data_IF_851564419661
#
_entry.id   IF_851564419661
#
_cell.length_a   1.000
_cell.length_b   1.000
_cell.length_c   1.000
_cell.angle_alpha   90.00
_cell.angle_beta   90.00
_cell.angle_gamma   90.00
#
_symmetry.space_group_name_H-M   'P 1'
#
loop_
_entity.id
_entity.type
_entity.pdbx_description
1 polymer ?
#
# COMPACT_ATOMS: atom_id res chain seq x y z
N UNK A 1 33.03 57.87 -42.80
CA UNK A 1 31.94 56.40 -43.00
C UNK A 1 32.97 54.74 -43.93
N UNK A 2 32.68 53.51 -43.37
CA UNK A 2 33.01 52.54 -42.88
C UNK A 2 33.29 52.40 -41.61
N UNK A 3 33.28 51.66 -40.18
CA UNK A 3 32.14 50.37 -40.43
C UNK A 3 33.04 48.92 -40.27
N UNK A 4 33.15 48.87 -39.04
CA UNK A 4 32.84 47.14 -37.98
C UNK A 4 34.33 46.53 -38.21
N UNK A 5 34.86 45.71 -37.30
CA UNK A 5 34.00 44.99 -36.56
C UNK A 5 34.65 44.79 -34.99
N UNK A 6 33.65 44.97 -34.40
CA UNK A 6 33.82 43.90 -32.56
C UNK A 6 33.75 42.94 -32.62
N UNK A 7 34.80 42.09 -32.04
CA UNK A 7 34.89 40.49 -31.61
C UNK A 7 34.59 40.59 -30.30
N UNK A 8 33.41 39.95 -30.49
CA UNK A 8 32.92 39.25 -29.18
C UNK A 8 33.56 37.91 -28.97
N UNK A 9 33.84 37.50 -28.14
CA UNK A 9 33.70 36.19 -27.83
C UNK A 9 32.72 35.42 -27.54
N UNK A 10 32.24 34.07 -28.21
CA UNK A 10 31.43 33.23 -27.76
C UNK A 10 31.03 33.46 -26.37
N UNK A 11 30.27 33.31 -24.85
CA UNK A 11 30.32 32.71 -23.89
C UNK A 11 29.71 31.48 -24.17
N UNK A 12 30.38 30.66 -23.82
CA UNK A 12 30.24 29.04 -23.70
C UNK A 12 29.15 29.11 -22.36
N UNK A 13 27.83 29.34 -22.47
CA UNK A 13 26.68 28.45 -21.48
C UNK A 13 26.14 27.42 -22.12
N UNK A 14 26.78 26.33 -21.85
CA UNK A 14 26.39 25.08 -21.73
C UNK A 14 25.63 24.82 -20.44
N UNK A 15 25.00 25.57 -20.11
CA UNK A 15 23.73 25.14 -18.93
C UNK A 15 23.37 23.54 -19.94
N UNK A 16 23.45 22.47 -20.18
CA UNK A 16 22.93 21.77 -20.44
C UNK A 16 21.55 21.09 -19.28
N UNK A 17 20.22 21.45 -19.20
CA UNK A 17 19.39 20.88 -18.63
C UNK A 17 19.60 19.75 -18.61
N UNK A 18 19.94 18.37 -17.87
CA UNK A 18 19.22 17.22 -17.65
C UNK A 18 18.16 17.50 -17.92
N UNK A 19 17.74 16.73 -18.52
CA UNK A 19 15.97 16.13 -18.49
C UNK A 19 16.16 14.62 -17.67
N UNK A 20 15.03 14.93 -16.44
CA UNK A 20 14.75 13.99 -15.74
C UNK A 20 16.19 13.92 -15.15
N UNK A 21 16.55 14.41 -13.82
CA UNK A 21 16.84 14.21 -12.47
C UNK A 21 15.87 13.30 -11.57
N UNK A 22 16.36 12.08 -11.20
CA UNK A 22 15.60 11.42 -10.41
C UNK A 22 14.32 11.74 -8.99
N UNK A 23 15.05 12.68 -8.75
CA UNK A 23 14.21 13.38 -7.80
C UNK A 23 13.15 13.99 -8.48
N UNK A 24 13.17 14.79 -10.03
CA UNK A 24 11.53 14.55 -10.31
C UNK A 24 10.68 13.45 -10.74
N UNK A 25 10.94 12.23 -10.77
CA UNK A 25 10.21 11.21 -11.29
C UNK A 25 9.66 11.21 -9.95
N UNK A 26 10.12 10.85 -8.82
CA UNK A 26 9.67 10.61 -7.02
C UNK A 26 8.72 11.68 -6.71
N UNK A 27 8.92 13.19 -7.11
CA UNK A 27 7.66 13.79 -6.67
C UNK A 27 6.32 13.74 -6.90
N UNK A 28 5.53 12.33 -8.13
CA UNK A 28 4.75 12.15 -8.32
C UNK A 28 4.35 10.78 -7.20
N UNK A 29 4.98 10.02 -6.39
CA UNK A 29 4.91 9.45 -5.45
C UNK A 29 4.02 10.53 -4.28
N UNK A 30 3.24 9.81 -3.90
CA UNK A 30 2.75 10.06 -2.22
C UNK A 30 3.18 9.81 -1.37
N UNK A 31 3.83 10.89 -0.07
CA UNK A 31 4.52 10.23 1.02
C UNK A 31 4.07 8.80 1.33
N UNK A 32 4.73 8.09 2.26
CA UNK A 32 3.69 6.43 2.88
C UNK A 32 2.73 7.10 4.08
N UNK A 33 2.65 8.08 4.67
CA UNK A 33 1.89 9.05 4.97
C UNK A 33 0.60 9.51 4.49
N UNK A 34 1.15 9.53 3.96
CA UNK A 34 0.06 10.33 2.91
C UNK A 34 -1.17 9.40 1.99
N UNK A 35 0.08 8.20 1.63
CA UNK A 35 -1.01 6.92 1.20
C UNK A 35 -1.68 6.66 2.81
N UNK A 36 -1.38 6.31 3.21
CA UNK A 36 -1.46 5.51 4.67
C UNK A 36 -2.95 6.77 5.20
N UNK A 37 -3.10 7.66 5.06
CA UNK A 37 -4.36 8.71 5.06
C UNK A 37 -4.87 8.79 3.85
N UNK A 38 -4.95 8.41 3.00
CA UNK A 38 -6.15 8.09 1.74
C UNK A 38 -6.31 6.78 2.17
N UNK A 39 -5.79 5.33 2.52
CA UNK A 39 -6.05 4.43 2.39
C UNK A 39 -7.18 4.15 3.91
N UNK A 40 -6.66 4.47 5.34
CA UNK A 40 -7.16 4.74 6.42
C UNK A 40 -7.74 6.25 6.52
N UNK A 41 -8.42 6.87 6.06
CA UNK A 41 -9.09 8.01 6.42
C UNK A 41 -9.62 8.04 7.74
N UNK A 42 -10.49 7.03 7.98
CA UNK A 42 -10.52 6.91 9.69
C UNK A 42 -9.67 6.84 10.81
N UNK A 43 -8.39 6.08 10.39
CA UNK A 43 -6.96 5.99 11.11
C UNK A 43 -6.57 7.56 12.16
N UNK A 44 -6.49 7.24 13.09
CA UNK A 44 -5.83 8.40 14.11
C UNK A 44 -4.18 8.87 13.72
N UNK A 45 -3.89 10.02 14.10
CA UNK A 45 -2.70 10.86 13.52
C UNK A 45 -1.78 9.60 14.41
N UNK A 46 -1.67 9.04 15.32
CA UNK A 46 -0.76 8.36 16.14
C UNK A 46 -0.61 6.59 15.19
N UNK A 47 -1.80 6.48 15.21
CA UNK A 47 -1.96 4.79 14.29
C UNK A 47 -1.24 5.37 12.91
N UNK A 48 -1.65 6.47 12.32
CA UNK A 48 -0.80 6.35 11.00
C UNK A 48 0.53 6.80 11.20
N UNK A 49 0.95 7.81 12.17
CA UNK A 49 2.81 7.63 12.38
C UNK A 49 2.85 5.86 12.74
N UNK A 50 2.07 5.24 13.62
CA UNK A 50 3.30 4.19 13.69
C UNK A 50 2.98 3.03 12.69
N UNK A 51 1.97 3.35 12.00
CA UNK A 51 2.09 2.46 10.26
C UNK A 51 2.97 2.51 10.10
N UNK A 52 3.23 4.16 9.77
CA UNK A 52 4.49 4.27 8.82
C UNK A 52 5.42 4.07 9.17
N UNK A 53 6.09 4.23 10.76
CA UNK A 53 7.33 3.70 11.28
C UNK A 53 7.07 1.88 11.01
N UNK A 54 5.99 1.60 11.02
CA UNK A 54 6.45 -0.29 10.94
C UNK A 54 6.96 -0.36 9.04
N UNK A 55 6.60 0.59 8.18
CA UNK A 55 7.02 0.19 7.20
C UNK A 55 8.48 0.78 6.69
N UNK A 56 8.69 1.58 7.70
CA UNK A 56 10.30 2.39 7.52
C UNK A 56 11.32 1.11 7.06
N UNK A 57 11.34 -0.12 7.89
CA UNK A 57 12.37 -1.28 7.64
C UNK A 57 12.09 -2.29 6.63
N UNK A 58 10.73 -2.00 5.70
CA UNK A 58 9.71 -2.66 4.33
C UNK A 58 11.36 -2.71 3.65
N UNK A 59 11.22 -3.48 2.78
CA UNK A 59 12.17 -3.85 1.52
C UNK A 59 11.74 -2.74 0.16
N UNK A 60 12.00 -2.44 -0.36
CA UNK A 60 11.44 -1.61 -1.87
C UNK A 60 11.22 -2.78 -2.81
N UNK A 61 9.68 -2.40 -2.94
CA UNK A 61 8.72 -3.44 -4.15
C UNK A 61 8.41 -4.37 -3.14
N UNK A 62 8.84 -4.79 -2.02
CA UNK A 62 7.86 -5.50 -1.21
C UNK A 62 6.96 -5.30 -0.93
N UNK A 63 5.52 -6.36 -1.26
CA UNK A 63 4.41 -5.85 -1.16
C UNK A 63 3.29 -5.42 0.55
N UNK A 64 3.03 -4.33 0.51
CA UNK A 64 2.59 -3.80 2.00
C UNK A 64 0.87 -4.42 1.88
N UNK A 65 0.68 -4.96 2.33
CA UNK A 65 -1.40 -5.35 2.28
C UNK A 65 -1.66 -4.49 3.34
N UNK A 66 -2.95 -3.22 2.97
CA UNK A 66 -3.35 -2.38 3.72
C UNK A 66 -4.65 -2.81 4.02
N UNK A 67 -5.25 -3.39 4.64
CA UNK A 67 -7.21 -4.03 5.03
C UNK A 67 -7.82 -2.62 5.50
N UNK A 68 -8.47 -1.69 4.67
CA UNK A 68 -9.85 -0.73 5.09
C UNK A 68 -10.58 -1.30 5.82
N UNK A 69 -10.91 -1.83 7.20
CA UNK A 69 -12.12 -2.54 8.02
C UNK A 69 -13.66 -1.83 7.01
N UNK A 70 -14.35 -3.25 6.83
CA UNK A 70 -16.03 -2.75 6.42
C UNK A 70 -16.54 -3.07 7.82
N UNK A 71 -16.72 -2.03 8.37
CA UNK A 71 -17.95 -1.52 9.61
C UNK A 71 -19.40 -2.24 9.73
N UNK A 72 -19.69 -2.65 8.41
CA UNK A 72 -21.35 -3.49 7.88
C UNK A 72 -20.47 -4.72 8.34
N UNK A 73 -19.62 -5.17 7.57
CA UNK A 73 -18.88 -6.64 8.02
C UNK A 73 -18.87 -6.98 9.55
N UNK A 74 -18.07 -6.37 10.41
CA UNK A 74 -17.67 -5.88 11.58
C UNK A 74 -18.99 -6.50 12.14
N UNK A 75 -20.02 -5.48 12.27
CA UNK A 75 -21.36 -5.59 12.81
C UNK A 75 -22.26 -6.71 12.44
N UNK A 76 -22.35 -7.57 11.03
CA UNK A 76 -22.63 -8.85 11.08
C UNK A 76 -22.08 -10.11 12.04
N UNK A 77 -20.99 -9.55 11.66
CA UNK A 77 -19.83 -11.07 11.94
C UNK A 77 -18.87 -10.84 13.64
N UNK A 78 -19.03 -9.46 14.36
CA UNK A 78 -18.56 -9.22 15.51
C UNK A 78 -17.08 -8.92 15.75
N UNK A 79 -16.26 -7.84 16.08
CA UNK A 79 -15.54 -7.49 16.36
C UNK A 79 -14.15 -8.33 16.43
N UNK A 80 -14.46 -9.52 17.48
CA UNK A 80 -13.95 -10.75 17.88
C UNK A 80 -13.36 -11.14 16.52
N UNK A 81 -14.63 -11.75 15.81
CA UNK A 81 -14.37 -12.46 14.41
C UNK A 81 -13.35 -11.66 13.70
N UNK A 82 -13.29 -10.43 13.42
CA UNK A 82 -12.70 -9.43 12.24
C UNK A 82 -11.25 -9.43 13.65
N UNK A 83 -11.00 -9.74 14.42
CA UNK A 83 -9.96 -9.48 15.01
C UNK A 83 -8.81 -11.31 14.74
N UNK A 84 -9.76 -11.66 14.94
CA UNK A 84 -8.91 -13.27 14.33
C UNK A 84 -9.01 -13.38 13.12
N UNK A 85 -9.53 -13.16 11.86
CA UNK A 85 -9.44 -13.24 10.85
C UNK A 85 -7.79 -11.96 10.35
N UNK A 86 -7.89 -11.12 10.75
CA UNK A 86 -6.63 -10.16 10.59
C UNK A 86 -5.55 -10.77 11.21
N UNK A 87 -5.69 -11.36 12.63
CA UNK A 87 -4.04 -11.78 13.02
C UNK A 87 -3.94 -13.22 11.91
N UNK A 88 -5.28 -13.83 11.55
CA UNK A 88 -4.33 -14.93 10.31
C UNK A 88 -3.77 -14.20 9.36
N UNK A 89 -3.92 -13.27 8.82
CA UNK A 89 -3.53 -12.37 7.70
C UNK A 89 -1.80 -12.17 8.25
N UNK A 90 -1.67 -11.55 9.32
CA UNK A 90 0.14 -11.70 9.89
C UNK A 90 0.04 -12.89 10.36
N UNK A 91 0.01 -14.30 10.16
CA UNK A 91 0.80 -15.70 10.48
C UNK A 91 0.47 -16.78 9.61
N UNK A 92 -0.77 -17.15 9.05
CA UNK A 92 -1.75 -17.68 8.08
C UNK A 92 -0.26 -18.82 6.84
N UNK A 93 0.78 -19.52 7.26
CA UNK A 93 1.21 -20.00 6.32
C UNK A 93 2.66 -19.09 6.31
N UNK A 94 3.40 -18.42 6.98
CA UNK A 94 4.24 -17.58 7.07
C UNK A 94 5.20 -18.35 8.40
N UNK A 95 6.60 -17.82 7.72
CA UNK A 95 7.75 -18.39 8.11
C UNK A 95 8.44 -17.44 9.57
N UNK A 96 7.95 -16.86 9.75
CA UNK A 96 8.30 -16.12 11.02
C UNK A 96 7.31 -14.91 11.35
N UNK A 97 7.71 -14.09 12.78
CA UNK A 97 6.97 -13.07 13.63
C UNK A 97 6.37 -12.77 12.84
N UNK A 98 4.77 -12.45 13.21
CA UNK A 98 3.82 -11.39 13.18
C UNK A 98 3.69 -10.58 12.00
N UNK A 99 3.11 -10.29 10.90
CA UNK A 99 3.82 -9.43 9.55
C UNK A 99 3.15 -8.00 9.52
N UNK A 100 2.68 -7.63 10.98
CA UNK A 100 1.37 -6.81 11.30
C UNK A 100 2.07 -5.68 12.42
N UNK A 101 2.88 -5.87 13.09
CA UNK A 101 3.19 -5.49 14.50
C UNK A 101 2.12 -5.20 15.27
N UNK A 102 0.69 -5.95 14.60
CA UNK A 102 0.04 -5.38 15.45
C UNK A 102 -1.50 -4.71 15.56
N UNK A 103 -1.06 -4.04 14.49
CA UNK A 103 -1.99 -3.25 13.46
C UNK A 103 -3.49 -3.75 13.12
N UNK A 104 -3.28 -4.91 12.98
CA UNK A 104 -4.56 -5.93 12.33
C UNK A 104 -5.01 -4.54 10.85
N UNK A 105 -3.72 -4.31 10.45
CA UNK A 105 -4.38 -2.79 9.60
C UNK A 105 -3.52 -3.03 8.13
N UNK A 106 -1.76 -3.04 8.58
CA UNK A 106 -0.98 -3.49 7.43
C UNK A 106 0.30 -4.25 8.04
N UNK A 107 -0.32 -4.71 6.78
CA UNK A 107 0.35 -6.06 6.79
C UNK A 107 1.66 -6.59 5.90
N UNK A 108 3.30 -7.06 5.87
CA UNK A 108 4.17 -6.66 4.84
C UNK A 108 4.15 -8.03 4.37
N UNK A 109 4.86 -8.55 3.49
CA UNK A 109 5.09 -9.75 2.37
C UNK A 109 6.19 -9.65 1.83
N UNK A 110 6.82 -11.08 1.64
CA UNK A 110 8.54 -10.86 1.28
C UNK A 110 8.25 -10.69 -0.19
N UNK A 111 7.43 -11.35 -0.92
CA UNK A 111 6.74 -11.18 -1.85
C UNK A 111 5.52 -11.22 -2.72
N UNK A 112 5.28 -10.87 -3.77
CA UNK A 112 3.20 -11.12 -4.14
C UNK A 112 2.77 -12.44 -4.12
N UNK A 113 4.04 -13.49 -4.42
CA UNK A 113 3.53 -15.04 -3.55
C UNK A 113 3.00 -15.31 -2.49
N UNK A 114 3.78 -14.58 -1.40
CA UNK A 114 3.37 -15.14 -0.38
C UNK A 114 2.23 -14.43 -0.25
N UNK A 115 1.55 -12.99 -0.54
CA UNK A 115 0.17 -12.56 -0.38
C UNK A 115 -0.58 -13.41 -0.76
N UNK A 116 -0.14 -13.67 -2.13
CA UNK A 116 -1.75 -14.28 -2.43
C UNK A 116 -1.59 -15.59 -2.04
N UNK A 117 -0.84 -16.43 -1.37
CA UNK A 117 -0.58 -17.44 -0.48
C UNK A 117 -1.38 -17.60 0.63
N UNK A 118 -1.13 -16.30 1.30
CA UNK A 118 -2.23 -16.26 2.40
C UNK A 118 -3.35 -15.63 2.03
N UNK A 119 -3.86 -15.40 1.35
CA UNK A 119 -5.54 -14.97 1.12
C UNK A 119 -5.68 -16.25 0.34
N UNK A 120 -5.42 -16.98 -0.47
CA UNK A 120 -5.73 -18.25 -0.80
C UNK A 120 -6.26 -19.05 0.59
N UNK A 121 -5.49 -19.16 1.52
CA UNK A 121 -5.47 -19.67 2.79
C UNK A 121 -6.36 -19.38 3.68
N UNK A 122 -6.71 -18.09 4.04
CA UNK A 122 -7.52 -17.22 4.72
C UNK A 122 -8.77 -17.46 3.79
N UNK A 123 -9.11 -17.42 2.41
CA UNK A 123 -10.23 -17.91 1.66
C UNK A 123 -10.94 -19.00 2.32
N UNK A 124 -9.83 -20.32 2.04
CA UNK A 124 -10.63 -21.44 2.10
C UNK A 124 -10.86 -21.68 3.71
N UNK A 125 -10.30 -20.89 4.42
CA UNK A 125 -10.61 -21.13 6.21
C UNK A 125 -12.05 -19.91 6.37
N UNK A 126 -11.96 -19.02 5.45
CA UNK A 126 -12.90 -18.06 6.12
C UNK A 126 -13.82 -17.83 5.34
N UNK A 127 -14.26 -17.79 4.18
CA UNK A 127 -15.12 -17.57 2.96
C UNK A 127 -16.12 -16.66 3.12
N UNK A 128 -16.64 -16.79 4.78
CA UNK A 128 -17.48 -15.41 4.42
C UNK A 128 -16.76 -14.02 5.02
N UNK A 129 -15.62 -13.94 5.01
CA UNK A 129 -14.84 -12.83 4.68
C UNK A 129 -14.55 -11.98 3.71
N UNK A 130 -15.22 -13.39 2.58
CA UNK A 130 -15.28 -12.56 1.19
C UNK A 130 -16.18 -12.43 0.91
N UNK A 131 -16.35 -11.63 0.01
CA UNK A 131 -17.82 -10.79 -0.90
C UNK A 131 -17.98 -12.74 -2.03
N UNK A 132 -19.34 -13.07 -1.78
CA UNK A 132 -20.07 -13.77 -2.60
C UNK A 132 -20.72 -12.86 -3.79
N UNK A 133 -20.80 -12.72 -4.57
CA UNK A 133 -22.08 -11.96 -5.61
C UNK A 133 -23.46 -12.74 -6.01
N UNK A 134 -23.35 -13.64 -5.64
CA UNK A 134 -24.29 -14.95 -5.77
C UNK A 134 -25.17 -15.27 -4.48
N UNK A 135 -24.68 -14.38 -3.55
CA UNK A 135 -25.11 -15.16 -1.66
C UNK A 135 -26.49 -14.39 -2.21
N UNK A 136 -27.38 -14.85 -0.83
CA UNK A 136 -28.87 -14.29 -0.43
C UNK A 136 -29.04 -14.60 0.38
N UNK A 137 -29.02 -13.49 1.79
CA UNK A 137 -28.76 -11.96 1.62
C UNK A 137 -27.62 -11.53 1.23
N UNK A 138 -27.26 -10.92 0.40
CA UNK A 138 -26.10 -10.71 -0.30
C UNK A 138 -25.45 -9.75 1.25
N UNK A 139 -23.85 -10.04 1.51
CA UNK A 139 -23.15 -10.25 1.97
C UNK A 139 -22.11 -9.06 2.63
N UNK A 140 -21.33 -8.44 2.55
CA UNK A 140 -20.58 -7.56 2.87
C UNK A 140 -18.79 -8.42 2.67
N UNK A 141 -17.50 -7.60 2.22
CA UNK A 141 -16.03 -8.39 1.97
C UNK A 141 -16.09 -7.86 3.69
N UNK A 142 -14.78 -8.13 4.28
CA UNK A 142 -14.49 -8.20 5.74
C UNK A 142 -13.66 -6.69 5.66
N UNK A 143 -13.20 -6.00 4.18
CA UNK A 143 -12.84 -5.12 3.76
C UNK A 143 -12.30 -4.81 2.47
N UNK A 144 -11.71 -3.35 2.31
CA UNK A 144 -11.26 -3.02 0.77
C UNK A 144 -9.73 -3.31 1.45
N UNK A 145 -9.09 -3.99 0.16
CA UNK A 145 -7.68 -4.96 0.04
C UNK A 145 -7.15 -3.08 -0.87
N UNK A 146 -5.65 -2.57 -0.36
CA UNK A 146 -4.99 -1.91 -1.35
C UNK A 146 -3.44 -2.59 -0.65
N UNK A 147 -2.78 -2.19 -2.15
CA UNK A 147 -1.32 -2.91 -2.17
C UNK A 147 -0.69 -1.57 -2.46
N UNK A 148 0.23 -1.74 -1.26
CA UNK A 148 1.04 -0.41 -1.79
C UNK A 148 2.53 -1.04 -1.39
N UNK A 149 3.05 -0.11 -2.51
CA UNK A 149 4.70 -0.87 -2.74
C UNK A 149 5.91 0.97 -2.45
N UNK A 150 6.94 0.80 -1.88
CA UNK A 150 7.83 1.53 -1.31
C UNK A 150 8.74 1.89 -2.57
N UNK A 151 8.60 3.23 -2.80
CA UNK A 151 9.33 3.67 -4.13
C UNK A 151 10.70 4.29 -3.46
N UNK A 152 11.40 3.73 -2.76
CA UNK A 152 12.60 4.69 -2.17
C UNK A 152 12.36 4.72 -0.68
N UNK A 153 12.61 6.38 -0.07
CA UNK A 153 12.99 6.07 1.31
C UNK A 153 11.69 6.25 1.73
N UNK A 154 11.04 7.05 1.49
CA UNK A 154 9.66 8.02 1.89
C UNK A 154 8.47 8.26 1.07
N UNK A 155 8.96 7.54 -0.30
CA UNK A 155 7.64 7.48 -1.41
C UNK A 155 7.00 5.89 -1.58
N UNK A 156 5.57 5.89 -1.80
CA UNK A 156 5.21 5.04 -1.89
C UNK A 156 3.98 4.92 -3.19
N UNK A 157 3.80 4.08 -4.42
CA UNK A 157 2.87 3.68 -5.00
C UNK A 157 1.58 2.86 -4.21
N UNK A 158 0.72 3.04 -4.76
CA UNK A 158 -0.29 2.38 -3.81
C UNK A 158 -1.65 2.03 -4.73
N UNK A 159 -2.60 0.81 -4.77
CA UNK A 159 -3.81 0.95 -5.59
C UNK A 159 -4.51 0.05 -4.55
N UNK A 160 -6.03 -0.22 -4.82
CA UNK A 160 -6.80 -1.00 -4.50
C UNK A 160 -6.99 -2.11 -5.51
N UNK A 161 -6.93 -3.36 -4.28
CA UNK A 161 -7.37 -4.29 -5.20
C UNK A 161 -8.73 -4.88 -5.39
N UNK A 162 -9.83 -4.50 -6.21
CA UNK A 162 -10.60 -4.51 -6.25
C UNK A 162 -11.03 -6.29 -6.05
N UNK A 163 -10.37 -7.03 -6.31
CA UNK A 163 -10.38 -8.56 -6.80
C UNK A 163 -10.13 -9.26 -5.27
N UNK A 164 -9.55 -8.33 -4.55
CA UNK A 164 -8.96 -9.15 -3.08
C UNK A 164 -10.06 -10.09 -1.94
N UNK A 165 -10.83 -9.64 -2.27
CA UNK A 165 -12.01 -10.20 -1.36
C UNK A 165 -13.45 -10.37 -2.60
N UNK A 166 -12.81 -10.83 -3.31
CA UNK A 166 -13.47 -11.63 -4.50
C UNK A 166 -14.25 -12.91 -3.73
N UNK A 167 -15.21 -14.23 -3.77
CA UNK A 167 -15.24 -15.10 -4.50
C UNK A 167 -15.03 -15.12 -6.01
N UNK A 168 -14.59 -16.46 -6.45
CA UNK A 168 -14.28 -17.13 -7.78
C UNK A 168 -15.37 -17.31 -8.54
#
# INVERSE_FOLDING_TARGET
MSMDISCCSPKNDSTKEDPDSEDDIYERFASTEDALKNILPDASKTDIEKYAQQLEDVENYDPILVISPNYNWIHQHSHQNYQKIMNEFATNGLQQNRRDKGSLCVFHFADVTELYAVRRNIRAIYPHAFFDPRAQPQQHPIGTAWVLYKIGMRKSDYDADECFFLLP
#
